data_IF_457535690436
#
_entry.id   IF_457535690436
#
_cell.length_a   1.000
_cell.length_b   1.000
_cell.length_c   1.000
_cell.angle_alpha   90.00
_cell.angle_beta   90.00
_cell.angle_gamma   90.00
#
_symmetry.space_group_name_H-M   'P 1'
#
loop_
_entity.id
_entity.type
_entity.pdbx_description
1 polymer ?
#
# COMPACT_ATOMS: atom_id res chain seq x y z
N UNK A 1 18.68 -5.16 13.07
CA UNK A 1 17.63 -6.03 13.23
C UNK A 1 16.18 -4.99 12.38
N UNK A 2 15.74 -5.16 11.43
CA UNK A 2 14.69 -4.26 10.94
C UNK A 2 13.55 -4.61 11.78
N UNK A 3 12.50 -4.03 12.94
CA UNK A 3 11.54 -4.29 13.27
C UNK A 3 10.09 -4.32 11.95
N UNK A 4 10.04 -5.34 11.21
CA UNK A 4 8.59 -5.16 10.49
C UNK A 4 7.31 -5.51 11.76
N UNK A 5 6.61 -4.32 10.63
CA UNK A 5 5.16 -4.60 11.87
C UNK A 5 4.35 -4.98 10.70
N UNK A 6 3.18 -5.58 11.03
CA UNK A 6 1.66 -6.31 10.23
C UNK A 6 1.13 -5.19 9.72
N UNK A 7 0.31 -5.53 8.69
CA UNK A 7 -0.67 -4.52 8.40
C UNK A 7 -1.60 -4.30 9.20
N UNK A 8 -1.56 -5.01 10.01
CA UNK A 8 -3.40 -4.72 11.37
C UNK A 8 -2.93 -3.90 12.18
N UNK A 9 -1.33 -3.82 12.18
CA UNK A 9 -0.94 -2.80 13.27
C UNK A 9 -1.01 -1.41 13.09
N UNK A 10 -1.30 -0.90 11.63
CA UNK A 10 -1.34 0.40 11.11
C UNK A 10 -2.53 0.85 11.48
N UNK A 11 -2.29 2.08 12.44
CA UNK A 11 -3.90 2.84 12.55
C UNK A 11 -3.41 4.35 12.23
N UNK A 12 -4.35 5.16 12.34
CA UNK A 12 -4.18 6.66 11.56
C UNK A 12 -3.47 7.31 12.87
N UNK A 13 -2.52 8.18 12.50
CA UNK A 13 -1.74 8.53 13.54
C UNK A 13 -0.30 7.95 13.83
N UNK A 14 0.05 6.99 12.91
CA UNK A 14 1.20 6.80 12.93
C UNK A 14 2.11 7.38 12.40
N UNK A 15 2.96 7.28 12.76
CA UNK A 15 4.06 8.81 12.21
C UNK A 15 5.16 8.15 11.26
N UNK A 16 5.96 6.91 12.39
CA UNK A 16 6.79 6.22 11.64
C UNK A 16 6.58 4.53 11.19
N UNK A 17 6.87 3.89 9.96
CA UNK A 17 6.53 2.23 10.00
C UNK A 17 7.35 1.86 8.87
N UNK A 18 7.52 0.51 8.86
CA UNK A 18 7.70 -0.83 8.16
C UNK A 18 7.28 -1.54 7.60
N UNK A 19 7.14 -1.96 7.13
CA UNK A 19 5.97 -3.84 6.59
C UNK A 19 6.47 -3.81 5.47
N UNK A 20 6.01 -5.62 5.61
CA UNK A 20 7.17 -6.06 4.71
C UNK A 20 5.60 -7.02 3.88
N UNK A 21 5.27 -7.08 2.38
CA UNK A 21 4.45 -7.06 2.00
C UNK A 21 4.37 -7.92 0.47
N UNK A 22 3.61 -8.60 0.48
CA UNK A 22 3.63 -9.94 -1.15
C UNK A 22 2.91 -8.62 -2.12
N UNK A 23 3.34 -8.44 -3.09
CA UNK A 23 2.12 -7.22 -4.16
C UNK A 23 1.66 -8.50 -4.41
N UNK A 24 0.49 -8.62 -4.59
CA UNK A 24 -1.02 -9.55 -5.36
C UNK A 24 -1.49 -9.14 -6.61
N UNK A 25 -1.72 -7.93 -6.18
CA UNK A 25 -2.11 -7.59 -7.57
C UNK A 25 -1.70 -5.66 -7.78
N UNK A 26 -1.56 -5.71 -9.46
CA UNK A 26 -1.25 -4.09 -9.75
C UNK A 26 -1.86 -4.05 -10.77
N UNK A 27 -3.03 -2.90 -10.38
CA UNK A 27 -4.01 -2.35 -11.34
C UNK A 27 -3.37 -1.02 -12.40
N UNK A 28 -3.35 -1.24 -14.31
CA UNK A 28 -3.15 -0.27 -14.58
C UNK A 28 -3.53 0.89 -13.94
N UNK A 29 -2.51 1.91 -14.42
CA UNK A 29 -2.76 2.96 -13.89
C UNK A 29 -3.82 4.08 -14.83
N UNK A 30 -4.66 4.83 -13.98
CA UNK A 30 -6.06 5.17 -14.66
C UNK A 30 -5.30 6.89 -14.88
N UNK A 31 -5.62 7.25 -16.08
CA UNK A 31 -5.38 8.37 -16.45
C UNK A 31 -6.83 9.33 -16.58
N UNK A 32 -7.32 9.98 -15.07
CA UNK A 32 -8.38 10.92 -15.43
C UNK A 32 -8.20 12.21 -15.93
N UNK A 33 -8.98 12.25 -17.27
CA UNK A 33 -8.85 13.29 -18.16
C UNK A 33 -8.56 15.44 -17.74
N UNK A 34 -9.44 14.95 -16.48
CA UNK A 34 -10.08 15.92 -16.16
C UNK A 34 -9.19 16.54 -14.94
N UNK A 35 -7.98 16.25 -14.62
CA UNK A 35 -7.20 17.08 -13.34
C UNK A 35 -5.92 16.86 -13.10
N UNK A 36 -5.35 18.12 -13.43
CA UNK A 36 -4.11 18.41 -13.81
C UNK A 36 -2.67 16.71 -13.57
N UNK A 37 -2.47 16.20 -14.47
CA UNK A 37 -1.75 14.76 -14.82
C UNK A 37 -1.38 14.04 -13.32
N UNK A 38 -2.37 13.94 -12.48
CA UNK A 38 -2.24 12.72 -11.42
C UNK A 38 -2.48 11.43 -11.71
N UNK A 39 -1.50 10.95 -12.28
CA UNK A 39 -1.87 9.56 -12.35
C UNK A 39 -1.91 8.66 -11.15
N UNK A 40 -3.23 8.13 -10.93
CA UNK A 40 -3.69 7.06 -9.45
C UNK A 40 -3.17 5.66 -10.12
N UNK A 41 -2.40 5.18 -9.21
CA UNK A 41 -1.93 3.28 -9.34
C UNK A 41 -2.87 2.78 -8.39
N UNK A 42 -3.27 1.84 -8.27
CA UNK A 42 -3.87 1.10 -7.17
C UNK A 42 -3.43 -0.37 -6.97
N UNK A 43 -2.51 -0.25 -5.79
CA UNK A 43 -1.71 -1.80 -5.88
C UNK A 43 -2.45 -2.85 -4.17
N UNK A 44 -2.81 -4.33 -4.87
CA UNK A 44 -3.31 -4.74 -4.00
C UNK A 44 -2.10 -5.56 -3.20
N UNK A 45 -1.70 -5.20 -1.78
CA UNK A 45 -1.24 -5.97 -1.19
C UNK A 45 -1.59 -7.02 -0.44
N UNK A 46 -0.49 -7.77 0.00
CA UNK A 46 -0.82 -8.92 1.17
C UNK A 46 0.52 -9.53 2.04
N UNK A 47 0.40 -9.53 3.18
CA UNK A 47 1.01 -9.57 4.30
C UNK A 47 1.47 -10.85 4.86
N UNK A 48 2.29 -11.82 5.77
CA UNK A 48 2.43 -12.96 6.01
C UNK A 48 1.03 -12.71 6.98
N UNK A 49 0.06 -11.56 7.50
CA UNK A 49 -0.66 -12.02 8.63
C UNK A 49 -2.12 -13.02 7.38
N UNK A 50 -2.08 -13.34 6.29
CA UNK A 50 -2.98 -14.31 6.16
C UNK A 50 -4.84 -13.87 6.68
N UNK A 51 -5.72 -13.72 5.55
CA UNK A 51 -6.83 -13.08 5.91
C UNK A 51 -7.39 -12.03 6.93
#
# INVERSE_FOLDING_TARGET
MALWSLFKDLHAGTTTWGIKVRIVRLYKQSYSKNATDEGSMDLVLHDESGD
#
